data_IF_424358480460
#
_entry.id   IF_424358480460
#
_cell.length_a   1.000
_cell.length_b   1.000
_cell.length_c   1.000
_cell.angle_alpha   90.00
_cell.angle_beta   90.00
_cell.angle_gamma   90.00
#
_symmetry.space_group_name_H-M   'P 1'
#
loop_
_entity.id
_entity.type
_entity.pdbx_description
1 polymer ?
#
# COMPACT_ATOMS: atom_id res chain seq x y z
N UNK A 1 -34.20 -15.12 -38.08
CA UNK A 1 -33.77 -14.08 -37.56
C UNK A 1 -33.57 -14.58 -36.06
N UNK A 2 -32.44 -13.97 -35.80
CA UNK A 2 -32.17 -14.13 -34.82
C UNK A 2 -32.86 -12.98 -34.06
N UNK A 3 -33.40 -13.13 -32.51
CA UNK A 3 -34.02 -12.11 -31.75
C UNK A 3 -32.64 -11.29 -30.87
N UNK A 4 -33.01 -9.78 -30.40
CA UNK A 4 -32.09 -9.61 -30.15
C UNK A 4 -31.88 -9.67 -28.67
N UNK A 5 -32.62 -10.45 -27.96
CA UNK A 5 -32.25 -11.28 -26.73
C UNK A 5 -31.05 -12.31 -26.98
N UNK A 6 -31.39 -13.14 -28.13
CA UNK A 6 -30.26 -14.23 -28.17
C UNK A 6 -28.79 -13.29 -28.85
N UNK A 7 -29.00 -12.38 -29.25
CA UNK A 7 -27.78 -11.36 -29.84
C UNK A 7 -27.00 -10.93 -28.45
N UNK A 8 -27.89 -10.37 -27.31
CA UNK A 8 -26.97 -9.96 -26.56
C UNK A 8 -26.76 -10.96 -25.24
N UNK A 9 -27.28 -12.37 -25.12
CA UNK A 9 -26.62 -13.19 -24.38
C UNK A 9 -25.72 -13.79 -25.25
N UNK A 10 -25.42 -13.68 -26.76
CA UNK A 10 -24.13 -14.20 -27.22
C UNK A 10 -23.04 -13.40 -27.20
N UNK A 11 -23.15 -12.09 -26.83
CA UNK A 11 -22.32 -10.90 -26.68
C UNK A 11 -21.77 -11.13 -25.36
N UNK A 12 -22.85 -10.96 -24.24
CA UNK A 12 -22.46 -11.17 -23.15
C UNK A 12 -21.61 -12.43 -22.51
N UNK A 13 -21.97 -13.87 -23.51
CA UNK A 13 -21.39 -15.31 -23.07
C UNK A 13 -19.75 -15.38 -23.79
N UNK A 14 -19.60 -14.07 -24.82
CA UNK A 14 -18.36 -13.78 -25.48
C UNK A 14 -17.53 -13.27 -24.60
N UNK A 15 -18.11 -12.19 -23.81
CA UNK A 15 -16.81 -10.97 -23.12
C UNK A 15 -16.51 -11.88 -21.84
N UNK A 16 -17.69 -12.87 -21.25
CA UNK A 16 -17.59 -13.79 -20.09
C UNK A 16 -16.51 -14.58 -20.24
N UNK A 17 -16.50 -15.55 -21.49
CA UNK A 17 -15.74 -16.52 -22.04
C UNK A 17 -14.03 -16.20 -22.57
N UNK A 18 -13.75 -14.83 -23.09
CA UNK A 18 -12.85 -13.94 -22.88
C UNK A 18 -11.75 -13.77 -21.81
N UNK A 19 -12.65 -13.62 -20.43
CA UNK A 19 -12.15 -13.25 -19.29
C UNK A 19 -12.01 -14.29 -18.66
N UNK A 20 -12.53 -15.25 -18.57
CA UNK A 20 -12.64 -16.90 -17.56
C UNK A 20 -11.07 -16.84 -18.39
N UNK A 21 -10.86 -16.83 -20.34
CA UNK A 21 -9.29 -17.37 -20.45
C UNK A 21 -8.29 -16.81 -20.10
N UNK A 22 -8.61 -14.97 -20.14
CA UNK A 22 -7.48 -14.92 -19.20
C UNK A 22 -6.85 -14.65 -17.59
N UNK A 23 -7.55 -15.73 -16.70
CA UNK A 23 -7.41 -15.70 -15.55
C UNK A 23 -7.22 -17.36 -15.73
N UNK A 24 -7.63 -18.06 -16.19
CA UNK A 24 -7.10 -19.57 -16.32
C UNK A 24 -5.71 -19.85 -16.82
N UNK A 25 -5.56 -18.94 -18.02
CA UNK A 25 -4.14 -19.24 -18.99
C UNK A 25 -3.32 -18.87 -17.57
N UNK A 26 -2.03 -20.15 -17.49
CA UNK A 26 -0.98 -19.64 -16.49
C UNK A 26 -0.18 -18.22 -17.11
N UNK A 27 -0.01 -17.52 -16.54
CA UNK A 27 1.14 -16.34 -16.45
C UNK A 27 2.56 -16.87 -17.44
N UNK A 28 2.14 -16.92 -18.52
CA UNK A 28 3.60 -17.61 -18.93
C UNK A 28 4.76 -16.33 -19.34
N UNK A 29 5.63 -16.63 -17.75
CA UNK A 29 6.71 -16.05 -17.25
C UNK A 29 7.79 -16.34 -18.44
N UNK A 30 7.44 -15.44 -19.29
CA UNK A 30 8.51 -14.89 -20.22
C UNK A 30 9.13 -14.13 -19.92
N UNK A 31 9.80 -13.90 -18.56
CA UNK A 31 10.96 -13.28 -17.98
C UNK A 31 12.03 -13.28 -19.00
N UNK A 32 12.03 -12.70 -20.07
CA UNK A 32 13.38 -12.83 -20.75
C UNK A 32 14.76 -12.17 -19.76
N UNK A 33 15.21 -13.22 -19.63
CA UNK A 33 16.80 -12.70 -19.05
C UNK A 33 17.64 -11.85 -19.65
N UNK A 34 17.54 -10.93 -19.58
CA UNK A 34 17.87 -9.92 -19.99
C UNK A 34 19.35 -9.75 -19.72
N UNK A 35 20.68 -10.31 -20.69
CA UNK A 35 21.66 -9.88 -20.06
C UNK A 35 22.27 -10.47 -21.77
N UNK A 36 23.42 -10.04 -22.07
CA UNK A 36 24.31 -9.14 -21.73
C UNK A 36 24.51 -8.33 -23.23
N UNK A 37 25.24 -7.10 -23.46
CA UNK A 37 25.98 -6.14 -24.70
C UNK A 37 25.27 -5.44 -25.34
N UNK A 38 26.35 -4.33 -24.83
CA UNK A 38 25.94 -2.62 -25.23
C UNK A 38 27.23 -1.67 -24.28
N UNK A 39 28.39 -2.24 -25.42
CA UNK A 39 29.57 -1.56 -25.12
C UNK A 39 29.90 -0.38 -25.60
N UNK A 40 28.44 0.54 -25.18
CA UNK A 40 28.97 2.08 -25.29
C UNK A 40 29.42 3.06 -23.98
N UNK A 41 30.62 3.32 -24.62
CA UNK A 41 30.81 4.14 -23.13
C UNK A 41 30.31 5.47 -23.03
N UNK A 42 30.10 5.30 -21.30
CA UNK A 42 29.80 6.59 -21.11
C UNK A 42 30.13 6.15 -18.98
N UNK A 43 31.25 7.49 -19.17
CA UNK A 43 32.16 7.44 -17.84
C UNK A 43 31.25 7.74 -16.20
N UNK A 44 30.46 7.19 -16.18
CA UNK A 44 29.16 7.87 -15.76
C UNK A 44 29.09 7.31 -14.70
N UNK A 45 29.20 5.68 -14.43
CA UNK A 45 28.99 5.24 -13.36
C UNK A 45 29.28 5.47 -12.02
N UNK A 46 28.43 6.68 -11.28
CA UNK A 46 28.61 6.60 -10.36
C UNK A 46 27.89 5.68 -9.88
N UNK A 47 28.53 4.63 -8.87
CA UNK A 47 27.75 3.87 -8.29
C UNK A 47 26.56 3.81 -7.03
N UNK A 48 25.38 3.28 -8.00
CA UNK A 48 24.34 3.93 -7.67
C UNK A 48 24.08 3.60 -6.22
N UNK A 49 23.82 4.50 -5.04
CA UNK A 49 23.64 4.53 -3.59
C UNK A 49 23.03 3.15 -3.52
N UNK A 50 23.79 2.18 -2.29
CA UNK A 50 23.15 1.26 -1.75
C UNK A 50 21.69 1.71 -1.44
N UNK A 51 20.68 1.13 -2.01
CA UNK A 51 19.41 1.11 -1.53
C UNK A 51 19.40 0.97 0.00
N UNK A 52 18.96 2.43 0.90
CA UNK A 52 19.12 2.17 2.34
C UNK A 52 17.63 1.19 2.65
N UNK A 53 17.44 0.32 3.81
CA UNK A 53 16.67 -0.65 3.72
C UNK A 53 15.61 0.53 4.48
N UNK A 54 14.03 0.23 4.03
CA UNK A 54 12.86 0.76 4.70
C UNK A 54 12.76 -0.48 6.20
N UNK A 55 13.56 -1.28 6.15
CA UNK A 55 12.89 -2.20 7.61
C UNK A 55 13.05 -1.73 9.07
N UNK A 56 12.15 -2.18 9.50
CA UNK A 56 12.15 -1.95 11.12
C UNK A 56 12.22 -2.92 12.32
N UNK A 57 12.43 -3.80 11.77
CA UNK A 57 12.53 -5.35 12.54
C UNK A 57 10.60 -6.05 12.34
N UNK A 58 10.67 -6.76 13.41
CA UNK A 58 9.22 -7.29 13.51
C UNK A 58 8.25 -7.30 14.39
N UNK A 59 9.41 -6.25 15.10
CA UNK A 59 7.80 -5.40 16.33
C UNK A 59 7.84 -4.42 16.92
N UNK A 60 7.59 -3.54 17.47
CA UNK A 60 7.33 -2.36 17.57
C UNK A 60 8.35 -1.79 18.51
N UNK A 61 8.93 -2.85 19.60
CA UNK A 61 10.01 -2.67 20.34
C UNK A 61 11.28 -2.49 19.65
N UNK A 62 11.41 -3.59 18.61
CA UNK A 62 12.15 -3.86 17.64
C UNK A 62 12.72 -2.11 16.57
N UNK A 63 11.15 -1.87 15.95
CA UNK A 63 11.22 -0.75 15.99
C UNK A 63 11.55 0.95 16.35
N UNK A 64 11.33 0.96 17.58
CA UNK A 64 11.95 2.09 18.20
C UNK A 64 12.89 1.60 18.82
N UNK A 65 13.90 0.37 19.07
CA UNK A 65 15.18 0.89 19.02
C UNK A 65 16.18 0.39 17.90
N UNK A 66 15.60 0.22 16.72
CA UNK A 66 16.20 0.84 15.35
C UNK A 66 16.30 2.43 15.54
N UNK A 67 15.13 3.22 15.99
CA UNK A 67 14.89 4.61 15.83
C UNK A 67 13.73 4.84 14.82
N UNK A 68 13.51 3.70 14.50
CA UNK A 68 12.19 3.83 13.25
C UNK A 68 11.04 4.93 14.38
N UNK A 69 10.30 5.42 13.50
CA UNK A 69 9.06 5.95 13.89
C UNK A 69 7.69 5.90 13.34
N UNK A 70 6.62 6.15 13.75
CA UNK A 70 5.38 5.71 13.51
C UNK A 70 5.24 6.62 12.40
N UNK A 71 4.67 6.37 11.30
CA UNK A 71 3.81 7.37 10.35
C UNK A 71 2.22 6.84 9.91
N UNK A 72 1.61 8.12 10.53
CA UNK A 72 -0.10 7.80 10.14
C UNK A 72 0.02 8.03 8.98
N UNK A 73 0.60 7.91 8.05
CA UNK A 73 0.04 8.36 6.50
C UNK A 73 0.67 6.98 5.83
N UNK A 74 1.46 6.32 5.86
CA UNK A 74 2.21 5.11 6.05
C UNK A 74 1.00 3.94 6.69
N UNK A 75 0.39 4.18 7.72
CA UNK A 75 0.64 3.51 8.55
C UNK A 75 1.29 2.28 9.13
N UNK A 76 2.73 2.57 9.18
CA UNK A 76 3.80 1.79 9.28
C UNK A 76 4.82 2.60 10.19
N UNK A 77 6.00 1.28 10.46
CA UNK A 77 7.26 2.30 11.44
C UNK A 77 7.97 2.17 10.43
N UNK A 78 8.68 3.29 9.76
CA UNK A 78 9.51 3.56 9.01
C UNK A 78 10.81 4.58 9.61
N UNK A 79 12.38 4.18 9.22
CA UNK A 79 13.32 4.87 9.69
C UNK A 79 13.09 6.13 8.44
N UNK A 80 14.11 7.23 8.99
CA UNK A 80 14.01 8.81 8.73
C UNK A 80 14.21 8.75 7.08
N UNK A 81 14.34 7.90 6.54
CA UNK A 81 15.16 8.17 4.87
C UNK A 81 14.06 7.61 4.28
N UNK A 82 12.83 6.83 4.67
CA UNK A 82 12.09 6.26 3.74
C UNK A 82 10.33 6.89 4.22
N UNK A 83 10.20 8.45 5.64
CA UNK A 83 9.01 8.52 5.84
C UNK A 83 9.46 10.49 5.72
N UNK A 84 8.40 10.81 5.10
CA UNK A 84 8.42 12.45 4.76
C UNK A 84 7.57 13.06 6.08
N UNK A 85 8.03 13.45 7.12
CA UNK A 85 7.73 13.85 8.56
C UNK A 85 6.99 15.26 7.97
N UNK A 86 7.19 16.00 6.90
CA UNK A 86 6.40 17.23 6.49
C UNK A 86 5.17 16.91 5.67
N UNK A 87 5.30 15.69 5.28
CA UNK A 87 3.91 14.81 4.46
C UNK A 87 3.35 14.61 5.10
N UNK A 88 3.68 13.99 6.82
CA UNK A 88 2.79 13.08 7.64
C UNK A 88 2.23 14.03 8.05
N UNK A 89 3.10 15.40 8.74
CA UNK A 89 2.06 16.05 9.79
C UNK A 89 1.26 17.09 8.86
N UNK A 90 1.49 17.11 7.61
CA UNK A 90 0.59 18.05 6.35
C UNK A 90 -0.86 17.13 6.38
N UNK A 91 -0.69 15.74 6.69
CA UNK A 91 -1.91 14.81 6.65
C UNK A 91 -2.39 14.49 7.75
N UNK A 92 -2.28 14.34 9.05
CA UNK A 92 -2.46 14.46 10.44
C UNK A 92 -3.70 15.93 10.95
N UNK A 93 -3.15 16.92 9.61
CA UNK A 93 -3.80 18.06 10.14
C UNK A 93 -5.00 18.76 8.74
N UNK A 94 -5.12 17.33 8.06
CA UNK A 94 -6.17 17.35 7.04
C UNK A 94 -7.47 16.82 6.86
N UNK A 95 -7.23 16.05 8.35
CA UNK A 95 -8.78 15.73 8.49
C UNK A 95 -9.72 16.36 9.12
N UNK A 96 -10.95 15.93 8.84
CA UNK A 96 -12.46 16.30 9.08
C UNK A 96 -12.88 16.59 10.68
N UNK A 97 -11.52 15.79 11.63
CA UNK A 97 -11.77 16.21 12.93
C UNK A 97 -11.67 17.96 13.46
N UNK A 98 -11.92 17.91 14.94
CA UNK A 98 -11.62 19.58 15.30
C UNK A 98 -9.73 19.76 15.02
N UNK A 99 -9.57 20.82 14.81
CA UNK A 99 -7.90 21.43 14.22
C UNK A 99 -7.19 20.36 13.30
N UNK A 100 -8.37 19.73 12.28
CA UNK A 100 -7.74 19.25 10.86
C UNK A 100 -7.44 17.96 11.65
N UNK A 101 -7.93 17.24 12.86
CA UNK A 101 -7.35 15.94 13.15
C UNK A 101 -8.02 14.96 12.44
N UNK A 102 -7.55 13.27 12.02
CA UNK A 102 -8.06 12.19 11.66
C UNK A 102 -8.91 11.59 13.13
N UNK A 103 -9.84 10.79 12.58
CA UNK A 103 -10.38 10.24 14.17
C UNK A 103 -10.49 8.54 13.60
N UNK A 104 -10.31 8.23 14.75
CA UNK A 104 -9.62 6.88 14.39
C UNK A 104 -10.57 6.06 15.77
N UNK A 105 -11.30 5.04 15.59
CA UNK A 105 -11.94 4.06 16.26
C UNK A 105 -11.78 2.84 16.58
N UNK A 106 -11.74 1.92 17.74
CA UNK A 106 -11.74 0.49 17.91
C UNK A 106 -12.70 0.11 17.10
N UNK A 107 -13.64 0.02 16.75
CA UNK A 107 -14.77 -0.40 16.52
C UNK A 107 -15.34 -0.32 15.51
N UNK A 108 -16.06 -0.83 14.52
CA UNK A 108 -16.86 -0.62 13.25
C UNK A 108 -18.22 0.52 13.15
N UNK A 109 -18.52 0.52 14.91
CA UNK A 109 -19.57 1.41 14.86
C UNK A 109 -19.30 2.92 15.52
N UNK A 110 -18.23 2.55 15.69
CA UNK A 110 -17.57 4.61 16.02
C UNK A 110 -17.46 4.98 17.41
N UNK A 111 -17.89 3.99 18.05
CA UNK A 111 -18.02 4.49 19.59
C UNK A 111 -16.48 4.18 20.76
N UNK A 112 -16.16 3.69 20.16
CA UNK A 112 -14.27 3.97 20.89
C UNK A 112 -13.71 4.60 20.04
N UNK A 113 -13.55 6.04 20.39
CA UNK A 113 -12.20 6.70 19.48
C UNK A 113 -10.80 6.24 20.47
N UNK A 114 -9.54 5.79 19.56
CA UNK A 114 -8.57 5.60 19.76
C UNK A 114 -7.33 6.60 19.28
N UNK A 115 -6.59 6.76 20.13
CA UNK A 115 -5.23 7.68 19.49
C UNK A 115 -4.02 6.83 18.38
N UNK A 116 -3.19 7.67 17.74
CA UNK A 116 -1.88 7.24 17.23
C UNK A 116 -1.14 6.20 17.80
N UNK A 117 -1.14 6.94 19.26
CA UNK A 117 -0.02 6.23 20.09
C UNK A 117 -0.51 4.19 19.92
N UNK A 118 -1.84 4.35 19.99
CA UNK A 118 -2.78 2.86 20.09
C UNK A 118 -2.77 2.22 18.88
N UNK A 119 -2.88 3.13 17.96
CA UNK A 119 -2.78 2.20 16.55
C UNK A 119 -1.05 2.06 15.89
N UNK A 120 -0.53 2.44 16.55
CA UNK A 120 1.33 2.30 16.40
C UNK A 120 1.54 1.28 17.25
N UNK A 121 0.87 0.68 18.21
CA UNK A 121 0.97 -0.44 19.29
C UNK A 121 0.48 -1.50 18.55
N UNK A 122 -1.07 -1.31 17.98
CA UNK A 122 -1.39 -2.52 16.92
C UNK A 122 -0.51 -3.46 16.21
N UNK A 123 0.95 -2.76 15.69
CA UNK A 123 1.78 -3.66 14.59
C UNK A 123 2.02 -4.76 15.38
N UNK A 124 2.36 -5.02 16.61
CA UNK A 124 2.80 -5.93 17.11
C UNK A 124 1.31 -7.42 17.24
N UNK A 125 -0.27 -6.91 16.96
CA UNK A 125 -1.05 -7.86 16.78
C UNK A 125 -1.43 -7.83 15.53
N UNK A 126 -1.64 -9.22 15.03
CA UNK A 126 -1.71 -9.64 13.93
C UNK A 126 -3.40 -9.37 13.78
N UNK A 127 -3.79 -9.32 14.51
CA UNK A 127 -5.36 -9.00 14.44
C UNK A 127 -5.97 -7.63 14.58
N UNK A 128 -5.12 -6.94 14.95
CA UNK A 128 -5.47 -5.71 14.87
C UNK A 128 -6.16 -4.82 13.92
N UNK A 129 -6.56 -4.20 14.13
CA UNK A 129 -7.73 -3.39 13.66
C UNK A 129 -8.55 -2.13 14.07
N UNK A 130 -7.82 -0.70 13.56
CA UNK A 130 -8.72 0.21 13.85
C UNK A 130 -9.60 0.38 12.25
N UNK A 131 -10.56 1.66 13.02
CA UNK A 131 -11.69 1.98 11.74
C UNK A 131 -11.68 3.42 12.16
N UNK A 132 -11.79 3.70 10.21
CA UNK A 132 -11.68 5.33 10.14
C UNK A 132 -13.23 5.86 9.62
N UNK A 133 -13.21 6.71 9.19
CA UNK A 133 -14.55 7.34 8.17
C UNK A 133 -13.91 7.41 6.72
N UNK A 134 -14.36 7.11 5.76
CA UNK A 134 -14.32 7.10 3.86
C UNK A 134 -13.36 8.54 3.53
N UNK A 135 -13.60 9.71 4.61
CA UNK A 135 -12.79 11.17 3.81
C UNK A 135 -11.55 10.51 3.88
N UNK A 136 -10.42 9.36 3.66
CA UNK A 136 -9.44 8.94 3.80
C UNK A 136 -8.85 8.84 2.38
N UNK A 137 -9.55 8.18 1.42
CA UNK A 137 -9.41 7.87 0.20
C UNK A 137 -10.41 8.83 -0.81
#
# INVERSE_FOLDING_TARGET
KISLSVAKDLILISFALLGFISLVQPKSSNHASMHPDGAATDKHHQAVPALRSCDCGNSTAEAVELGCKYDSLAAAWLPEHCRDDELTAEFERSGPGPGGKWTYWADGNHTQEIGIGEIARMADDTDGRFHMTGHWH
#
